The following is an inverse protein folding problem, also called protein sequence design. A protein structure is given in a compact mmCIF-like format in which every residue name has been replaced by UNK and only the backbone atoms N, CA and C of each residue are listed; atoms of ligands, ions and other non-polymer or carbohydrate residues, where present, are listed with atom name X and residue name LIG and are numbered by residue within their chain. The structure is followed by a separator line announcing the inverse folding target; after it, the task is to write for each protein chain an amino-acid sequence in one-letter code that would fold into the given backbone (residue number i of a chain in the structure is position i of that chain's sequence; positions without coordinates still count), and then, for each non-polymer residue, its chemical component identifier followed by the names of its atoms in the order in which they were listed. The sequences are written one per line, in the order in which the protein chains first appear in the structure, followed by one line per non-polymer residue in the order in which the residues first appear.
data_IF_094096074432
#
_entry.id   IF_094096074432
#
_cell.length_a   1.000
_cell.length_b   1.000
_cell.length_c   1.000
_cell.angle_alpha   90.00
_cell.angle_beta   90.00
_cell.angle_gamma   90.00
#
_symmetry.space_group_name_H-M   'P 1'
#
loop_
_entity.id
_entity.type
_entity.pdbx_description
1 polymer ?
#
# COMPACT_ATOMS: atom_id res chain seq x y z
N UNK A 1 -11.13 -13.95 -15.82
CA UNK A 1 -9.94 -13.41 -15.11
C UNK A 1 -9.96 -13.15 -13.80
N UNK A 2 -9.29 -13.86 -12.90
CA UNK A 2 -9.77 -13.32 -10.90
C UNK A 2 -9.75 -12.66 -10.96
N UNK A 3 -10.42 -11.67 -9.91
CA UNK A 3 -10.69 -10.74 -9.72
C UNK A 3 -10.19 -10.22 -7.81
N UNK A 4 -8.81 -10.19 -8.11
CA UNK A 4 -8.27 -9.90 -6.69
C UNK A 4 -8.84 -8.51 -6.60
N UNK A 5 -9.76 -8.03 -5.27
CA UNK A 5 -10.40 -7.26 -4.94
C UNK A 5 -9.44 -6.58 -3.89
N UNK A 6 -8.68 -5.46 -5.29
CA UNK A 6 -8.33 -4.38 -4.29
C UNK A 6 -9.44 -3.23 -3.86
N UNK A 7 -9.55 -2.91 -2.37
CA UNK A 7 -10.50 -1.86 -2.19
C UNK A 7 -9.19 -0.72 -2.23
N UNK A 8 -9.54 0.33 -2.54
CA UNK A 8 -8.72 1.85 -2.77
C UNK A 8 -9.48 2.28 -1.61
N UNK A 9 -8.18 3.01 -0.79
CA UNK A 9 -8.75 3.49 -0.15
C UNK A 9 -8.54 5.30 -0.19
N UNK A 10 -9.83 5.87 -0.29
CA UNK A 10 -9.76 7.02 -0.62
C UNK A 10 -9.10 8.25 0.50
N UNK A 11 -7.88 8.76 0.39
CA UNK A 11 -8.00 9.42 1.72
C UNK A 11 -7.51 10.83 0.75
N UNK A 12 -7.21 11.77 1.86
CA UNK A 12 -6.98 13.18 1.23
C UNK A 12 -5.27 13.01 0.43
N UNK A 13 -4.48 12.48 0.61
CA UNK A 13 -3.33 11.70 -0.14
C UNK A 13 -3.63 11.67 -1.76
N UNK A 14 -4.81 11.50 -2.08
CA UNK A 14 -5.27 10.90 -3.94
C UNK A 14 -4.61 12.19 -4.62
N UNK A 15 -5.30 13.53 -3.41
CA UNK A 15 -4.88 14.60 -4.11
C UNK A 15 -3.31 15.08 -4.37
N UNK A 16 -2.15 14.30 -3.79
CA UNK A 16 -0.80 14.31 -3.66
C UNK A 16 -0.46 13.51 -4.55
N UNK A 17 -1.35 12.41 -5.36
CA UNK A 17 -0.96 11.44 -6.25
C UNK A 17 -0.84 9.97 -5.65
N UNK A 18 -1.12 9.96 -4.51
CA UNK A 18 -0.62 8.82 -3.47
C UNK A 18 -2.22 8.11 -2.96
N UNK A 19 -1.81 6.77 -3.75
CA UNK A 19 -3.20 5.57 -3.74
C UNK A 19 -3.11 4.69 -2.85
N UNK A 20 -3.32 4.18 -1.50
CA UNK A 20 -3.63 3.05 -0.87
C UNK A 20 -4.52 2.22 -1.51
N UNK A 21 -4.20 0.94 -1.15
CA UNK A 21 -4.62 0.08 -1.46
C UNK A 21 -4.83 -1.41 -0.46
N UNK A 22 -5.78 -1.75 -0.29
CA UNK A 22 -5.96 -2.80 0.67
C UNK A 22 -6.32 -4.34 -0.14
N UNK A 23 -5.49 -5.13 -0.15
CA UNK A 23 -5.83 -6.55 -0.67
C UNK A 23 -6.98 -7.28 0.53
N UNK A 24 -7.77 -8.18 -0.17
CA UNK A 24 -8.13 -9.79 1.09
C UNK A 24 -8.15 -10.39 1.94
N UNK A 25 -6.64 -10.35 1.65
CA UNK A 25 -5.51 -11.11 2.16
C UNK A 25 -4.75 -9.67 3.36
N UNK A 26 -5.45 -8.42 3.85
CA UNK A 26 -4.65 -7.96 4.22
C UNK A 26 -3.80 -7.03 3.97
N UNK A 27 -3.00 -7.28 2.84
CA UNK A 27 -1.79 -6.77 2.71
C UNK A 27 -1.69 -4.77 1.78
N UNK A 28 -1.88 -4.00 2.22
CA UNK A 28 -1.69 -2.87 2.01
C UNK A 28 -0.38 -2.07 0.85
N UNK A 29 -0.70 -1.69 0.17
CA UNK A 29 0.13 -1.29 -1.05
C UNK A 29 -0.26 0.06 -1.16
N UNK A 30 1.16 1.15 -1.56
CA UNK A 30 0.50 1.92 -2.05
C UNK A 30 1.34 2.80 -3.37
N UNK A 31 1.06 3.29 -3.87
CA UNK A 31 1.14 3.88 -5.22
C UNK A 31 1.05 5.25 -5.46
N UNK A 32 2.55 6.16 -5.61
CA UNK A 32 2.42 7.04 -5.94
C UNK A 32 2.94 8.36 -7.27
N UNK A 33 1.95 8.37 -7.60
CA UNK A 33 2.01 8.84 -9.28
C UNK A 33 2.24 8.07 -9.98
N UNK A 34 3.82 8.29 -10.89
CA UNK A 34 3.75 6.91 -12.26
C UNK A 34 4.54 6.08 -11.29
N UNK A 35 4.92 5.76 -9.64
CA UNK A 35 6.08 4.88 -9.52
C UNK A 35 5.50 3.33 -9.35
N UNK A 36 5.89 2.60 -9.44
CA UNK A 36 5.28 1.44 -9.55
C UNK A 36 4.32 0.93 -7.74
N UNK A 37 3.30 0.27 -8.08
CA UNK A 37 3.13 -0.18 -6.45
C UNK A 37 3.62 -0.94 -5.57
N UNK A 38 4.16 -0.35 -4.45
CA UNK A 38 4.77 -0.83 -3.71
C UNK A 38 3.76 -1.75 -2.26
N UNK A 39 4.66 -2.71 -1.39
CA UNK A 39 4.00 -3.37 -0.45
C UNK A 39 4.26 -2.41 0.68
N UNK A 40 3.92 -1.63 1.78
CA UNK A 40 3.72 -1.04 2.57
C UNK A 40 3.27 -2.18 4.06
N UNK A 41 2.89 -2.51 3.73
CA UNK A 41 2.00 -3.77 5.33
C UNK A 41 1.77 -5.03 4.74
N UNK A 42 1.83 -6.13 5.06
CA UNK A 42 2.14 -7.05 5.02
C UNK A 42 1.73 -7.56 6.27
N UNK A 43 0.60 -7.86 6.91
CA UNK A 43 0.05 -8.43 8.10
C UNK A 43 0.37 -9.50 8.67
N UNK A 44 0.81 -10.82 7.11
CA UNK A 44 1.44 -12.16 7.62
C UNK A 44 2.87 -12.01 7.97
N UNK A 45 4.01 -10.88 8.39
CA UNK A 45 5.01 -10.22 8.80
C UNK A 45 5.38 -9.03 9.01
N UNK A 46 4.87 -8.85 10.83
CA UNK A 46 5.76 -7.79 11.07
C UNK A 46 6.84 -7.37 10.73
N UNK A 47 7.44 -7.38 9.69
CA UNK A 47 8.91 -6.67 9.06
C UNK A 47 8.95 -5.46 9.78
N UNK A 48 9.66 -5.15 10.70
CA UNK A 48 10.74 -4.32 11.64
C UNK A 48 10.99 -3.07 10.70
N UNK A 49 10.37 -2.25 11.20
CA UNK A 49 11.06 -0.54 11.12
C UNK A 49 12.42 -0.71 11.18
N UNK A 50 13.28 -1.06 10.47
CA UNK A 50 14.57 -0.34 10.18
C UNK A 50 14.27 1.02 10.03
N UNK A 51 14.31 1.90 11.00
CA UNK A 51 14.58 3.27 11.09
C UNK A 51 15.80 3.21 11.01
N UNK A 52 16.68 3.80 9.95
CA UNK A 52 17.89 4.18 9.49
C UNK A 52 17.73 5.32 10.38
N UNK A 53 18.41 5.50 11.65
CA UNK A 53 18.29 6.51 12.25
C UNK A 53 20.20 6.76 11.41
N UNK A 54 20.40 7.92 10.39
CA UNK A 54 21.49 8.60 9.97
C UNK A 54 21.42 10.25 10.44
#
# INVERSE_FOLDING_TARGET
MPYHYFHEIKTPLLLLGIRLMKDEHGKVWIKVGKRPRKLIYNNSNPVSNKTKQE
#
